data_IF_691266006172
#
_entry.id   IF_691266006172
#
_cell.length_a   1.000
_cell.length_b   1.000
_cell.length_c   1.000
_cell.angle_alpha   90.00
_cell.angle_beta   90.00
_cell.angle_gamma   90.00
#
_symmetry.space_group_name_H-M   'P 1'
#
loop_
_entity.id
_entity.type
_entity.pdbx_description
1 polymer ?
#
# COMPACT_ATOMS: atom_id res chain seq x y z
N UNK A 1 -7.86 -11.02 -2.23
CA UNK A 1 -8.43 -9.87 -3.53
C UNK A 1 -7.59 -9.14 -3.87
N UNK A 2 -7.51 -9.00 -5.31
CA UNK A 2 -6.65 -7.82 -5.60
C UNK A 2 -7.27 -7.13 -7.21
N UNK A 3 -7.22 -6.30 -7.89
CA UNK A 3 -6.94 -5.70 -9.23
C UNK A 3 -5.59 -6.07 -9.39
N UNK A 4 -5.65 -7.20 -10.38
CA UNK A 4 -3.96 -7.43 -11.66
C UNK A 4 -3.11 -6.04 -12.04
N UNK A 5 -2.06 -6.14 -11.91
CA UNK A 5 -1.12 -5.71 -12.86
C UNK A 5 -0.09 -4.62 -12.26
N UNK A 6 -0.05 -4.70 -10.94
CA UNK A 6 0.69 -3.67 -10.07
C UNK A 6 1.35 -4.83 -8.50
N UNK A 7 1.33 -5.92 -8.99
CA UNK A 7 1.74 -6.86 -8.21
C UNK A 7 2.80 -7.28 -7.01
N UNK A 8 3.88 -6.44 -7.85
CA UNK A 8 5.09 -5.97 -6.75
C UNK A 8 4.87 -4.91 -6.35
N UNK A 9 4.45 -3.79 -6.65
CA UNK A 9 3.95 -2.80 -6.09
C UNK A 9 3.42 -3.07 -4.50
N UNK A 10 2.24 -3.90 -4.68
CA UNK A 10 1.36 -4.35 -3.76
C UNK A 10 1.82 -5.05 -2.57
N UNK A 11 2.89 -6.63 -3.10
CA UNK A 11 4.04 -6.89 -2.05
C UNK A 11 5.00 -5.97 -1.47
N UNK A 12 5.44 -5.12 -2.19
CA UNK A 12 6.67 -4.05 -1.31
C UNK A 12 5.75 -3.22 -0.24
N UNK A 13 4.64 -2.53 -0.32
CA UNK A 13 3.86 -1.93 -0.03
C UNK A 13 3.53 -2.24 0.88
N UNK A 14 2.83 -3.90 1.12
CA UNK A 14 2.42 -4.56 2.28
C UNK A 14 2.89 -4.72 3.03
N UNK A 15 4.57 -4.99 2.80
CA UNK A 15 5.72 -5.97 4.03
C UNK A 15 6.28 -4.29 4.68
N UNK A 16 6.11 -3.29 3.73
CA UNK A 16 6.10 -1.88 4.61
C UNK A 16 5.10 -1.84 5.46
N UNK A 17 3.89 -1.90 5.12
CA UNK A 17 3.23 -1.50 5.71
C UNK A 17 2.83 -2.36 7.43
N UNK A 18 3.24 -3.48 7.21
CA UNK A 18 3.30 -4.36 8.23
C UNK A 18 4.75 -4.23 9.10
N UNK A 19 5.58 -3.30 8.61
CA UNK A 19 6.77 -3.46 9.04
C UNK A 19 8.12 -4.23 9.13
N UNK A 20 7.61 -4.86 7.81
CA UNK A 20 8.42 -6.43 7.67
C UNK A 20 10.25 -5.94 6.94
N UNK A 21 9.78 -4.67 6.31
CA UNK A 21 10.67 -4.08 5.67
C UNK A 21 10.57 -2.20 5.95
N UNK A 22 11.64 -1.75 6.37
CA UNK A 22 11.57 -0.51 6.46
C UNK A 22 11.88 0.46 5.32
N UNK A 23 12.60 -0.25 4.13
CA UNK A 23 12.93 1.00 2.76
C UNK A 23 12.66 -0.56 1.38
N UNK A 24 12.54 0.01 0.53
CA UNK A 24 12.54 -0.55 -0.80
C UNK A 24 13.65 -1.66 -1.16
N UNK A 25 15.15 -0.85 -0.58
CA UNK A 25 15.81 -1.52 -0.81
C UNK A 25 15.93 -2.93 0.05
N UNK A 26 15.56 -3.11 0.99
CA UNK A 26 15.54 -4.76 1.50
C UNK A 26 14.81 -5.86 0.60
N UNK A 27 14.53 -5.64 0.27
CA UNK A 27 13.66 -6.57 -0.66
C UNK A 27 14.85 -6.69 -2.46
N UNK A 28 15.28 -7.87 -2.38
CA UNK A 28 16.41 -8.19 -3.53
C UNK A 28 15.59 -8.86 -4.74
N UNK A 29 14.43 -9.42 -4.51
CA UNK A 29 14.06 -10.40 -5.55
C UNK A 29 12.11 -10.09 -5.21
N UNK A 30 11.20 -10.31 -6.28
CA UNK A 30 10.20 -10.93 -5.65
C UNK A 30 10.15 -11.34 -7.38
N UNK A 31 9.42 -12.44 -6.88
CA UNK A 31 8.69 -13.69 -8.11
C UNK A 31 7.19 -14.33 -8.03
N UNK A 32 6.35 -14.77 -8.98
CA UNK A 32 5.28 -15.25 -8.82
C UNK A 32 4.93 -16.35 -9.67
N UNK A 33 4.31 -17.13 -8.47
CA UNK A 33 3.58 -18.36 -9.18
C UNK A 33 3.00 -18.27 -10.19
N UNK A 34 2.59 -19.04 -11.06
CA UNK A 34 1.71 -19.27 -12.06
C UNK A 34 0.45 -19.01 -11.44
N UNK A 35 -0.69 -17.78 -11.87
CA UNK A 35 -1.97 -18.45 -10.69
C UNK A 35 -2.94 -19.60 -11.63
N UNK A 36 -2.84 -20.41 -10.08
CA UNK A 36 -3.89 -21.40 -9.53
C UNK A 36 -5.49 -21.96 -10.21
N UNK A 37 -5.82 -22.81 -10.48
CA UNK A 37 -7.20 -23.03 -11.11
C UNK A 37 -8.18 -22.24 -9.93
N UNK A 38 -7.82 -21.41 -8.74
CA UNK A 38 -9.01 -20.52 -8.08
C UNK A 38 -8.52 -19.17 -7.90
N UNK A 39 -7.55 -18.72 -8.98
CA UNK A 39 -6.66 -17.25 -8.90
C UNK A 39 -6.13 -16.89 -7.79
N UNK A 40 -5.35 -18.35 -7.03
CA UNK A 40 -4.45 -17.50 -6.28
C UNK A 40 -3.27 -17.42 -7.10
N UNK A 41 -1.96 -16.05 -6.50
CA UNK A 41 -1.46 -16.06 -6.86
C UNK A 41 -0.69 -15.67 -5.65
N UNK A 42 0.65 -16.69 -5.52
CA UNK A 42 1.87 -16.26 -4.79
C UNK A 42 2.88 -16.09 -5.29
N UNK A 43 3.36 -14.74 -3.92
CA UNK A 43 4.54 -14.48 -4.39
C UNK A 43 5.91 -14.77 -3.37
N UNK A 44 6.77 -14.88 -3.96
CA UNK A 44 7.92 -15.40 -3.58
C UNK A 44 9.21 -13.76 -3.47
N UNK A 45 9.35 -13.84 -1.99
CA UNK A 45 10.27 -12.23 -1.90
C UNK A 45 11.29 -12.79 -0.90
N UNK A 46 12.05 -12.60 -1.89
CA UNK A 46 13.65 -12.76 -0.78
C UNK A 46 14.10 -10.79 -0.64
N UNK A 47 14.48 -11.37 0.65
CA UNK A 47 14.96 -10.17 1.82
C UNK A 47 16.40 -9.66 1.52
N UNK A 48 17.11 -8.77 1.61
CA UNK A 48 18.03 -8.54 1.90
C UNK A 48 19.02 -9.42 3.30
N UNK A 49 20.17 -10.08 3.14
CA UNK A 49 20.71 -10.63 4.28
C UNK A 49 20.52 -10.10 5.38
N UNK A 50 20.94 -8.77 5.54
CA UNK A 50 20.86 -7.71 7.05
C UNK A 50 19.95 -7.32 7.43
N UNK A 51 18.45 -8.08 6.39
CA UNK A 51 17.27 -7.62 6.71
C UNK A 51 16.77 -8.81 7.63
N UNK A 52 16.32 -8.50 8.96
CA UNK A 52 16.09 -10.04 10.04
C UNK A 52 14.81 -8.95 10.15
N UNK A 53 13.81 -9.64 9.55
CA UNK A 53 12.42 -9.88 10.17
C UNK A 53 11.96 -10.17 11.69
N UNK A 54 11.17 -9.95 12.58
CA UNK A 54 10.53 -10.33 13.70
C UNK A 54 9.71 -11.53 13.47
N UNK A 55 10.40 -12.62 14.20
CA UNK A 55 9.31 -14.13 13.48
C UNK A 55 8.04 -14.23 13.90
N UNK A 56 7.28 -12.95 14.99
CA UNK A 56 6.25 -12.58 15.47
C UNK A 56 5.46 -11.76 14.04
N UNK A 57 6.11 -10.87 13.42
CA UNK A 57 5.28 -10.39 11.87
C UNK A 57 5.16 -11.48 10.98
N UNK A 58 6.17 -12.29 11.13
CA UNK A 58 6.23 -13.29 9.95
C UNK A 58 5.15 -14.60 10.41
N UNK A 59 5.04 -14.83 11.47
CA UNK A 59 3.77 -15.68 12.31
C UNK A 59 2.25 -15.47 11.40
N UNK A 60 2.10 -13.74 11.49
CA UNK A 60 0.79 -13.83 10.99
C UNK A 60 -0.11 -14.12 9.67
N UNK A 61 -0.77 -15.29 9.90
CA UNK A 61 -1.55 -15.01 8.67
C UNK A 61 -2.79 -14.05 8.63
N UNK A 62 -1.90 -12.95 7.91
CA UNK A 62 -2.94 -11.86 7.67
C UNK A 62 -4.24 -12.08 6.73
N UNK A 63 -4.96 -12.19 6.87
CA UNK A 63 -6.68 -12.82 5.84
C UNK A 63 -6.66 -11.56 5.42
N UNK A 64 -6.35 -11.05 4.53
CA UNK A 64 -6.15 -9.65 4.03
C UNK A 64 -7.65 -9.49 3.09
N UNK A 65 -8.66 -9.08 3.72
CA UNK A 65 -10.38 -8.79 3.53
C UNK A 65 -10.11 -7.40 3.38
N UNK A 66 -10.91 -6.95 2.26
CA UNK A 66 -11.32 -5.86 1.99
C UNK A 66 -11.46 -4.69 2.95
N UNK A 67 -11.55 -4.92 4.16
CA UNK A 67 -11.87 -4.65 5.35
C UNK A 67 -10.82 -4.00 6.17
N UNK A 68 -11.06 -3.44 7.19
CA UNK A 68 -10.69 -1.92 7.81
C UNK A 68 -9.31 -2.32 8.07
N UNK A 69 -8.32 -3.00 7.37
CA UNK A 69 -6.88 -3.19 8.15
C UNK A 69 -6.58 -3.25 9.42
N UNK A 70 -7.50 -2.90 10.57
CA UNK A 70 -7.05 -3.36 11.65
C UNK A 70 -6.94 -4.46 12.25
N UNK A 71 -8.36 -5.54 11.39
CA UNK A 71 -8.01 -6.89 11.70
C UNK A 71 -6.86 -7.68 11.54
N UNK A 72 -6.03 -7.29 10.93
CA UNK A 72 -4.27 -7.59 10.54
C UNK A 72 -3.84 -7.02 12.15
N UNK A 73 -4.08 -6.50 13.35
CA UNK A 73 -3.80 -6.17 14.54
C UNK A 73 -4.26 -6.92 15.51
N UNK A 74 -3.35 -7.81 16.54
CA UNK A 74 -3.61 -8.09 18.12
C UNK A 74 -3.88 -7.35 19.16
N UNK A 75 -3.58 -6.14 19.24
CA UNK A 75 -4.62 -5.32 19.74
C UNK A 75 -4.11 -3.93 19.73
N UNK A 76 -4.50 -2.96 19.90
CA UNK A 76 -4.53 -1.18 20.11
C UNK A 76 -3.13 -0.77 20.14
N UNK A 77 -2.59 -1.40 21.32
CA UNK A 77 -1.01 -0.87 21.68
C UNK A 77 -0.34 -1.26 20.28
N UNK A 78 0.01 -2.65 20.12
CA UNK A 78 0.89 -2.83 18.41
C UNK A 78 0.69 -1.97 17.58
N UNK A 79 -0.73 -1.05 17.28
CA UNK A 79 -0.78 0.09 16.12
C UNK A 79 0.66 1.43 16.77
N UNK A 80 0.77 1.68 17.60
CA UNK A 80 2.41 2.64 18.30
C UNK A 80 3.84 1.78 18.10
N UNK A 81 3.49 0.27 18.01
CA UNK A 81 5.01 -0.06 17.96
C UNK A 81 6.01 -0.05 17.32
N UNK A 82 5.58 0.57 15.84
CA UNK A 82 6.35 0.93 14.72
C UNK A 82 6.11 1.91 14.03
N UNK A 83 5.52 3.24 14.78
CA UNK A 83 4.99 4.41 15.00
C UNK A 83 7.05 5.59 15.03
N UNK A 84 7.43 6.05 14.48
CA UNK A 84 8.60 6.72 14.52
C UNK A 84 7.45 8.35 14.35
N UNK A 85 7.92 8.97 15.74
CA UNK A 85 6.84 10.49 15.31
C UNK A 85 7.66 11.19 14.09
N UNK A 86 6.77 12.02 13.63
CA UNK A 86 7.07 12.53 12.19
C UNK A 86 7.91 13.67 13.08
N UNK A 87 9.37 13.53 11.96
CA UNK A 87 10.18 14.35 12.32
C UNK A 87 9.68 15.94 11.93
N UNK A 88 9.79 16.71 12.74
CA UNK A 88 9.04 17.92 12.79
C UNK A 88 9.21 18.60 11.30
N UNK A 89 8.25 18.41 10.18
CA UNK A 89 8.69 18.39 8.83
C UNK A 89 8.31 19.90 8.99
N UNK A 90 8.84 21.22 8.44
CA UNK A 90 8.54 22.55 8.12
C UNK A 90 6.92 21.75 7.34
N UNK A 91 5.72 21.52 8.03
CA UNK A 91 4.60 21.34 7.43
C UNK A 91 4.45 22.03 5.81
N UNK A 92 4.44 21.25 4.82
CA UNK A 92 3.86 22.01 3.49
C UNK A 92 2.59 22.86 4.06
N UNK A 93 2.31 24.33 3.85
CA UNK A 93 1.15 24.93 4.16
C UNK A 93 0.21 24.41 3.02
N UNK A 94 -0.38 23.94 2.56
CA UNK A 94 -1.60 23.49 1.26
C UNK A 94 -2.88 24.73 1.21
N UNK A 95 -2.69 25.48 0.46
CA UNK A 95 -4.05 26.12 0.81
C UNK A 95 -4.88 25.65 0.14
N UNK A 96 -6.61 26.22 0.86
CA UNK A 96 -7.98 25.04 0.94
C UNK A 96 -8.36 24.88 -0.39
N UNK A 97 -7.92 25.80 -1.67
CA UNK A 97 -8.63 25.84 -3.17
C UNK A 97 -7.73 24.74 -3.68
N UNK A 98 -6.42 24.61 -3.37
CA UNK A 98 -5.85 22.78 -3.92
C UNK A 98 -6.52 21.66 -3.13
N UNK A 99 -6.98 22.06 -1.71
CA UNK A 99 -6.87 20.12 -1.32
C UNK A 99 -8.90 20.50 -1.99
N UNK A 100 -9.41 21.16 -2.40
CA UNK A 100 -11.03 20.89 -2.71
C UNK A 100 -10.78 20.57 -4.38
N UNK A 101 -9.59 20.89 -5.01
CA UNK A 101 -9.35 20.56 -6.41
C UNK A 101 -8.73 19.08 -6.58
N UNK A 102 -8.66 18.56 -5.42
CA UNK A 102 -8.06 17.64 -5.39
C UNK A 102 -8.42 15.85 -5.81
N UNK A 103 -9.74 15.75 -5.44
CA UNK A 103 -10.61 14.88 -5.25
C UNK A 103 -11.31 14.77 -7.07
N UNK A 104 -11.33 15.91 -7.87
CA UNK A 104 -11.22 15.71 -9.29
C UNK A 104 -10.30 15.75 -10.16
N UNK A 105 -9.09 15.87 -9.55
CA UNK A 105 -7.85 15.68 -9.99
C UNK A 105 -7.20 14.29 -10.06
N UNK A 106 -7.90 13.41 -8.84
CA UNK A 106 -7.64 11.98 -9.14
C UNK A 106 -8.59 11.11 -9.57
N UNK A 107 -9.66 11.80 -9.78
CA UNK A 107 -11.23 11.43 -10.34
C UNK A 107 -10.44 11.17 -12.05
N UNK A 108 -10.10 12.30 -12.48
CA UNK A 108 -8.98 12.09 -14.14
C UNK A 108 -7.79 11.05 -14.44
N UNK A 109 -7.77 10.50 -13.54
CA UNK A 109 -6.43 9.78 -13.28
C UNK A 109 -7.00 7.90 -13.20
N UNK A 110 -8.16 8.36 -12.80
CA UNK A 110 -8.77 5.99 -12.30
C UNK A 110 -9.47 5.86 -13.30
N UNK A 111 -8.32 5.38 -14.47
CA UNK A 111 -8.86 4.49 -15.78
C UNK A 111 -9.55 2.98 -15.61
N UNK A 112 -8.96 2.36 -14.65
CA UNK A 112 -10.27 1.34 -14.16
C UNK A 112 -11.79 1.51 -13.76
N UNK A 113 -11.47 2.63 -12.59
CA UNK A 113 -12.46 2.75 -12.10
C UNK A 113 -14.05 3.06 -13.89
N UNK A 114 -13.31 4.11 -14.36
CA UNK A 114 -13.94 4.89 -15.91
C UNK A 114 -14.93 3.55 -16.14
N UNK A 115 -14.30 2.54 -16.25
CA UNK A 115 -14.25 1.41 -16.71
C UNK A 115 -15.29 0.31 -16.08
N UNK A 116 -15.30 0.26 -14.34
CA UNK A 116 -16.12 -0.28 -13.53
C UNK A 116 -17.20 0.26 -12.62
N UNK A 117 -16.29 1.43 -12.11
CA UNK A 117 -17.64 1.98 -11.15
C UNK A 117 -17.03 1.52 -10.01
N UNK A 118 -16.41 0.28 -9.65
CA UNK A 118 -16.34 -0.44 -8.49
C UNK A 118 -15.04 -0.58 -7.18
N UNK A 119 -14.36 0.57 -8.17
CA UNK A 119 -12.57 -0.08 -6.77
C UNK A 119 -12.23 1.16 -6.23
N UNK A 120 -11.34 1.73 -5.37
CA UNK A 120 -10.60 2.52 -4.88
C UNK A 120 -9.66 3.08 -5.49
N UNK A 121 -8.95 4.36 -5.42
CA UNK A 121 -8.01 4.99 -6.38
C UNK A 121 -7.14 5.83 -4.67
N UNK A 122 -5.52 5.74 -4.67
CA UNK A 122 -4.94 6.82 -3.98
C UNK A 122 -4.39 7.26 -4.97
N UNK A 123 -4.25 8.52 -4.78
CA UNK A 123 -3.23 9.41 -5.33
C UNK A 123 -2.05 10.45 -4.08
N UNK A 124 -1.29 10.15 -4.69
CA UNK A 124 -0.16 11.20 -4.13
C UNK A 124 0.07 12.84 -4.51
N UNK A 125 0.06 13.58 -4.24
CA UNK A 125 0.22 14.82 -4.64
C UNK A 125 1.07 15.86 -3.88
N UNK A 126 1.63 16.75 -4.61
CA UNK A 126 2.76 17.33 -4.24
C UNK A 126 2.16 18.99 -3.82
N UNK A 127 2.64 19.70 -2.57
CA UNK A 127 1.68 20.84 -1.93
C UNK A 127 1.41 21.88 -3.28
N UNK A 128 1.11 22.12 -4.58
CA UNK A 128 1.00 22.74 -5.34
C UNK A 128 -0.47 22.08 -6.20
N UNK A 129 -0.27 20.44 -5.61
CA UNK A 129 -1.89 19.71 -6.13
C UNK A 129 -1.53 18.99 -7.17
N UNK A 130 -0.36 19.11 -7.82
CA UNK A 130 0.48 18.06 -8.89
C UNK A 130 0.34 16.63 -8.77
N UNK A 131 0.02 15.32 -9.18
CA UNK A 131 -0.28 14.17 -8.99
C UNK A 131 0.96 13.44 -9.46
N UNK A 132 1.44 12.57 -8.24
CA UNK A 132 2.82 12.37 -8.15
C UNK A 132 2.65 10.97 -8.85
N UNK A 133 1.40 10.38 -8.32
CA UNK A 133 1.25 9.01 -8.40
C UNK A 133 0.19 8.55 -8.12
N UNK A 134 -0.43 7.70 -9.11
CA UNK A 134 -2.15 6.82 -8.43
C UNK A 134 -2.34 5.28 -8.45
N UNK A 135 -2.45 5.02 -7.44
CA UNK A 135 -2.92 3.30 -7.74
C UNK A 135 -4.53 3.30 -7.74
N UNK A 136 -4.75 2.15 -8.34
CA UNK A 136 -6.23 1.88 -8.14
C UNK A 136 -6.44 0.07 -7.54
N UNK A 137 -7.42 -0.02 -6.69
CA UNK A 137 -7.60 -1.34 -6.72
C UNK A 137 -8.77 -1.84 -5.34
N UNK A 138 -9.51 -2.90 -5.91
CA UNK A 138 -10.55 -3.52 -5.54
C UNK A 138 -10.41 -3.34 -3.87
N UNK A 139 -9.69 -3.18 -3.28
CA UNK A 139 -9.69 -2.98 -2.34
C UNK A 139 -8.93 -1.49 -1.89
N UNK A 140 -9.13 -0.73 -0.98
CA UNK A 140 -8.20 0.78 -0.62
C UNK A 140 -7.33 -0.09 0.24
N UNK A 141 -6.84 -0.85 1.22
CA UNK A 141 -5.16 -0.26 1.35
C UNK A 141 -4.41 -0.94 0.54
N UNK A 142 -4.80 -2.05 -0.53
CA UNK A 142 -4.02 -2.51 -1.88
C UNK A 142 -3.61 -1.13 -2.91
N UNK A 143 -4.87 -0.52 -2.65
CA UNK A 143 -4.22 0.63 -3.25
C UNK A 143 -3.57 1.76 -3.06
N UNK A 144 -3.45 1.80 -1.54
CA UNK A 144 -2.07 2.42 -0.96
C UNK A 144 -1.39 1.55 -0.95
N UNK A 145 -1.12 0.78 -0.65
CA UNK A 145 0.30 -0.77 -0.31
C UNK A 145 0.74 0.05 -2.19
N UNK A 146 0.33 0.03 -3.29
CA UNK A 146 0.63 -0.18 -4.30
C UNK A 146 1.21 0.83 -4.66
N UNK A 147 0.91 2.11 -3.93
CA UNK A 147 1.61 3.23 -4.32
C UNK A 147 3.01 3.82 -3.12
N UNK A 148 2.74 3.21 -1.78
CA UNK A 148 3.79 3.05 -0.91
C UNK A 148 5.27 2.87 -1.71
#
# INVERSE_FOLDING_TARGET
MRTPGDDAALVAGLLYAEGIILTAREITSVSFEDIDSEGAAIAHVDLHPDTEPDPLQLERRAVTTSACGVCSKTSVESLNANLSPLARPTHPTICPSVLVALPEKLRKSQKVFEKTGGIHAVGIFDHSGELRGVAEDVGRHNALDKLV
#
